data_IF_656347033920
#
_entry.id   IF_656347033920
#
_cell.length_a   1.000
_cell.length_b   1.000
_cell.length_c   1.000
_cell.angle_alpha   90.00
_cell.angle_beta   90.00
_cell.angle_gamma   90.00
#
_symmetry.space_group_name_H-M   'P 1'
#
loop_
_entity.id
_entity.type
_entity.pdbx_description
1 polymer ?
#
# COMPACT_ATOMS: atom_id res chain seq x y z
N UNK A 1 18.50 -3.96 8.98
CA UNK A 1 18.29 -4.30 7.84
C UNK A 1 16.89 -4.00 6.71
N UNK A 2 17.20 -3.35 5.45
CA UNK A 2 15.71 -3.23 5.08
C UNK A 2 15.07 -4.47 4.67
N UNK A 3 14.10 -4.86 4.43
CA UNK A 3 12.98 -5.62 4.37
C UNK A 3 12.95 -5.92 2.80
N UNK A 4 13.55 -6.61 1.65
CA UNK A 4 12.57 -6.85 0.57
C UNK A 4 11.48 -7.65 0.49
N UNK A 5 10.79 -7.40 -0.35
CA UNK A 5 9.89 -8.20 -0.65
C UNK A 5 9.66 -8.47 -2.20
N UNK A 6 9.08 -9.53 -2.46
CA UNK A 6 8.34 -10.38 -3.85
C UNK A 6 6.94 -9.49 -4.13
N UNK A 7 6.53 -9.38 -5.09
CA UNK A 7 5.04 -9.15 -4.92
C UNK A 7 4.30 -10.43 -4.43
N UNK A 8 4.72 -11.47 -4.56
CA UNK A 8 3.74 -12.63 -4.29
C UNK A 8 4.01 -12.28 -2.53
N UNK A 9 5.01 -12.26 -1.76
CA UNK A 9 5.28 -11.69 -0.74
C UNK A 9 4.38 -10.62 -0.02
N UNK A 10 4.54 -9.33 -1.05
CA UNK A 10 3.44 -8.54 -0.42
C UNK A 10 1.89 -8.83 -0.24
N UNK A 11 1.45 -9.41 -1.46
CA UNK A 11 0.25 -10.04 -0.91
C UNK A 11 -0.53 -10.83 0.26
N UNK A 12 0.40 -10.76 1.21
CA UNK A 12 0.18 -11.28 2.63
C UNK A 12 -0.15 -9.96 3.72
N UNK A 13 -0.06 -9.04 3.51
CA UNK A 13 0.19 -7.81 3.99
C UNK A 13 -0.92 -6.63 3.59
N UNK A 14 -2.27 -7.82 3.62
CA UNK A 14 -3.61 -7.23 2.97
C UNK A 14 -4.46 -6.16 3.92
N UNK A 15 -3.75 -6.10 5.12
CA UNK A 15 -4.76 -5.65 6.61
C UNK A 15 -5.87 -6.20 6.67
N UNK A 16 -5.83 -7.65 6.11
CA UNK A 16 -7.13 -8.22 6.60
C UNK A 16 -6.46 -9.46 7.16
N UNK A 17 -7.81 -10.17 8.24
CA UNK A 17 -8.26 -11.07 9.39
C UNK A 17 -6.68 -10.85 10.08
N UNK A 18 -6.09 -9.61 10.43
CA UNK A 18 -4.60 -9.26 11.76
C UNK A 18 -3.44 -9.05 11.07
N UNK A 19 -3.66 -9.30 9.42
CA UNK A 19 -2.38 -9.15 8.62
C UNK A 19 -2.23 -7.59 8.60
N UNK A 20 -1.05 -7.17 8.98
CA UNK A 20 -0.32 -5.78 8.51
C UNK A 20 -1.07 -5.24 7.34
N UNK A 21 -0.94 -4.23 6.78
CA UNK A 21 -1.23 -3.32 5.46
C UNK A 21 0.11 -2.62 5.07
N UNK A 22 0.05 -3.17 4.05
CA UNK A 22 1.61 -2.90 3.11
C UNK A 22 1.06 -1.91 1.36
N UNK A 23 1.40 -1.43 0.96
CA UNK A 23 1.48 -0.84 -0.55
C UNK A 23 2.97 -0.88 -0.95
N UNK A 24 2.99 -1.18 -2.40
CA UNK A 24 4.77 -0.83 -2.96
C UNK A 24 4.37 0.51 -4.26
N UNK A 25 4.55 1.53 -4.19
CA UNK A 25 5.31 2.69 -5.00
C UNK A 25 6.64 2.90 -5.40
N UNK A 26 6.81 2.44 -6.86
CA UNK A 26 8.13 2.85 -7.55
C UNK A 26 8.85 2.00 -6.45
N UNK A 27 9.11 0.99 -6.50
CA UNK A 27 9.95 -0.28 -5.80
C UNK A 27 10.06 -0.52 -4.21
N UNK A 28 9.38 0.90 -3.56
CA UNK A 28 9.54 1.32 -1.96
C UNK A 28 8.08 0.54 -1.67
N UNK A 29 8.53 -0.36 -0.26
CA UNK A 29 6.98 -0.46 0.22
C UNK A 29 6.81 0.30 1.14
N UNK A 30 5.45 0.84 1.53
CA UNK A 30 5.35 2.05 2.72
C UNK A 30 3.98 0.78 3.49
N UNK A 31 4.19 1.13 4.70
CA UNK A 31 3.38 0.31 6.53
C UNK A 31 2.10 1.90 6.01
N UNK A 32 0.93 1.15 5.56
CA UNK A 32 -0.38 1.94 5.78
C UNK A 32 -1.07 1.44 6.75
N UNK A 33 -0.46 0.11 7.81
CA UNK A 33 -1.48 -0.51 8.76
C UNK A 33 -2.10 0.64 9.80
N UNK A 34 -1.77 1.63 10.06
CA UNK A 34 -2.68 2.42 10.95
C UNK A 34 -3.31 3.60 10.18
N UNK A 35 -3.17 3.94 9.01
CA UNK A 35 -3.49 4.79 8.10
C UNK A 35 -5.35 4.64 8.20
N UNK A 36 -6.00 5.78 8.70
CA UNK A 36 -7.29 5.55 8.86
C UNK A 36 -8.38 5.39 7.27
N UNK A 37 -7.97 5.88 6.12
CA UNK A 37 -8.04 5.53 5.35
C UNK A 37 -8.24 4.43 3.98
N UNK A 38 -6.72 3.55 4.97
CA UNK A 38 -6.74 2.17 4.65
C UNK A 38 -6.92 0.97 5.75
N UNK A 39 -8.11 1.37 6.24
CA UNK A 39 -8.61 0.86 7.37
C UNK A 39 -9.22 -0.46 6.47
N UNK A 40 -9.03 -1.72 6.97
CA UNK A 40 -9.56 -3.11 6.45
C UNK A 40 -8.58 -3.31 5.33
N UNK A 41 -7.73 -2.83 5.22
CA UNK A 41 -6.64 -2.59 4.11
C UNK A 41 -7.18 -2.37 2.72
N UNK A 42 -8.13 -1.90 2.78
CA UNK A 42 -8.66 -0.77 1.30
C UNK A 42 -8.59 0.49 1.23
N UNK A 43 -8.82 1.30 0.38
CA UNK A 43 -8.73 2.72 0.10
C UNK A 43 -9.61 3.03 -1.40
N UNK A 44 -10.52 3.57 -1.09
CA UNK A 44 -10.98 3.70 -2.58
C UNK A 44 -11.13 2.68 -3.81
N UNK A 45 -11.20 1.67 -3.77
CA UNK A 45 -11.34 0.53 -4.17
C UNK A 45 -10.33 -0.18 -4.62
N UNK A 46 -9.20 0.28 -3.74
CA UNK A 46 -7.63 0.01 -3.57
C UNK A 46 -7.15 -1.21 -2.80
N UNK A 47 -6.60 -2.37 -2.78
CA UNK A 47 -6.80 -3.11 -1.86
C UNK A 47 -4.65 -2.84 -1.69
N UNK A 48 -4.60 -2.83 -0.63
CA UNK A 48 -3.32 -3.38 0.25
C UNK A 48 -2.38 -4.69 0.11
N UNK A 49 -1.73 -4.81 0.00
CA UNK A 49 -0.51 -6.37 -0.65
C UNK A 49 -0.32 -6.12 -2.14
N UNK A 50 -0.50 -5.13 -2.58
CA UNK A 50 -0.28 -4.47 -4.10
C UNK A 50 0.79 -3.64 -4.44
N UNK A 51 1.38 -3.36 -5.48
CA UNK A 51 2.08 -2.28 -6.04
C UNK A 51 1.16 -1.47 -6.52
N UNK A 52 0.62 -0.38 -6.28
CA UNK A 52 -0.09 0.73 -6.38
C UNK A 52 0.49 2.11 -7.48
N UNK A 53 1.74 1.29 -7.90
CA UNK A 53 2.52 2.75 -8.83
C UNK A 53 1.70 3.91 -9.86
N UNK A 54 1.45 2.64 -10.70
CA UNK A 54 0.13 3.37 -11.80
C UNK A 54 -1.08 3.91 -10.99
N UNK A 55 -1.88 3.59 -10.45
CA UNK A 55 -2.54 3.95 -9.51
C UNK A 55 -2.52 5.13 -8.84
N UNK A 56 -1.74 5.72 -8.15
CA UNK A 56 -1.24 6.51 -7.46
C UNK A 56 -0.71 7.32 -8.77
N UNK A 57 -0.10 7.55 -9.75
CA UNK A 57 0.04 8.79 -10.48
C UNK A 57 -0.68 8.95 -11.37
N UNK A 58 -1.44 7.90 -12.29
CA UNK A 58 -2.16 8.12 -13.44
C UNK A 58 -4.09 8.53 -12.91
N UNK A 59 -4.51 7.49 -11.95
CA UNK A 59 -5.79 7.70 -11.26
C UNK A 59 -5.78 8.49 -10.32
N UNK A 60 -5.27 8.62 -9.21
CA UNK A 60 -5.16 9.49 -7.80
C UNK A 60 -5.01 10.81 -8.24
N UNK A 61 -6.40 11.37 -7.68
CA UNK A 61 -5.88 12.45 -7.48
C UNK A 61 -5.02 13.64 -6.46
N UNK A 62 -4.99 12.77 -5.67
CA UNK A 62 -3.93 12.93 -4.62
C UNK A 62 -2.19 12.80 -5.06
N UNK A 63 -2.26 11.96 -6.25
CA UNK A 63 -0.52 11.49 -6.34
C UNK A 63 0.55 11.66 -5.04
N UNK A 64 1.58 11.33 -5.54
CA UNK A 64 2.88 11.60 -4.30
C UNK A 64 2.76 12.19 -3.43
N UNK A 65 1.65 13.48 -3.24
CA UNK A 65 1.62 14.02 -1.80
C UNK A 65 1.07 13.25 -0.84
N UNK A 66 0.20 12.44 -1.13
CA UNK A 66 0.06 11.45 0.22
C UNK A 66 1.30 10.81 0.95
N UNK A 67 2.34 10.53 -0.01
CA UNK A 67 3.71 9.92 0.44
C UNK A 67 4.24 10.58 1.43
N UNK A 68 4.10 12.19 1.29
CA UNK A 68 4.89 12.83 2.39
C UNK A 68 4.58 12.92 3.55
N UNK A 69 4.90 11.68 4.33
CA UNK A 69 5.22 11.63 5.67
C UNK A 69 6.86 11.60 6.39
#
# INVERSE_FOLDING_TARGET
MAKTFTREELKKYDGQNGNPAYVAINNRVYDVTHIPAWQDGTHHGNKAGLDLTDVLFNYSPHKDRVLAI
#
